data_IF_314365876501
#
_entry.id   IF_314365876501
#
_cell.length_a   1.000
_cell.length_b   1.000
_cell.length_c   1.000
_cell.angle_alpha   90.00
_cell.angle_beta   90.00
_cell.angle_gamma   90.00
#
_symmetry.space_group_name_H-M   'P 1'
#
loop_
_entity.id
_entity.type
_entity.pdbx_description
1 polymer ?
#
# COMPACT_ATOMS: atom_id res chain seq x y z
N UNK A 1 -28.63 -3.07 -2.15
CA UNK A 1 -27.58 -4.10 -3.23
C UNK A 1 -27.89 -3.13 -4.21
N UNK A 2 -28.87 -2.11 -4.66
CA UNK A 2 -28.81 -1.33 -6.31
C UNK A 2 -28.08 -0.20 -5.61
N UNK A 3 -28.48 0.31 -4.76
CA UNK A 3 -27.71 1.57 -4.53
C UNK A 3 -26.29 1.87 -4.11
N UNK A 4 -25.63 0.99 -4.01
CA UNK A 4 -23.88 0.46 -3.77
C UNK A 4 -23.22 0.68 -5.08
N UNK A 5 -24.13 -0.41 -6.28
CA UNK A 5 -23.67 -0.59 -7.83
C UNK A 5 -22.80 0.43 -8.08
N UNK A 6 -23.66 1.78 -8.40
CA UNK A 6 -22.66 2.57 -9.03
C UNK A 6 -21.46 2.76 -8.71
N UNK A 7 -21.19 3.23 -7.22
CA UNK A 7 -20.21 3.16 -6.77
C UNK A 7 -19.26 2.19 -6.80
N UNK A 8 -19.23 0.66 -6.60
CA UNK A 8 -18.60 -0.29 -6.71
C UNK A 8 -18.17 -0.29 -8.43
N UNK A 9 -19.19 0.14 -9.45
CA UNK A 9 -18.20 -0.02 -10.61
C UNK A 9 -17.74 1.27 -10.74
N UNK A 10 -17.73 2.76 -10.45
CA UNK A 10 -16.82 3.54 -10.87
C UNK A 10 -15.33 2.58 -9.97
N UNK A 11 -15.70 2.26 -8.41
CA UNK A 11 -13.97 1.62 -8.21
C UNK A 11 -13.58 0.78 -8.89
N UNK A 12 -14.21 -0.09 -9.23
CA UNK A 12 -13.93 -1.43 -10.14
C UNK A 12 -12.83 -0.53 -11.46
N UNK A 13 -13.62 0.16 -12.04
CA UNK A 13 -12.88 0.95 -13.49
C UNK A 13 -11.77 1.54 -12.76
N UNK A 14 -12.09 2.29 -11.70
CA UNK A 14 -10.86 2.82 -11.28
C UNK A 14 -9.42 1.91 -10.82
N UNK A 15 -10.02 0.69 -10.50
CA UNK A 15 -8.79 -0.52 -10.24
C UNK A 15 -8.53 -0.76 -11.66
N UNK A 16 -9.09 -1.09 -12.34
CA UNK A 16 -8.34 -1.83 -14.14
C UNK A 16 -7.92 -0.96 -14.70
N UNK A 17 -7.97 0.93 -14.77
CA UNK A 17 -7.25 1.64 -14.81
C UNK A 17 -5.93 1.76 -14.69
N UNK A 18 -5.84 1.91 -13.56
CA UNK A 18 -4.80 1.16 -12.11
C UNK A 18 -3.84 -0.05 -12.75
N UNK A 19 -4.58 -0.92 -13.18
CA UNK A 19 -3.70 -2.04 -13.50
C UNK A 19 -3.32 -2.31 -15.20
N UNK A 20 -3.90 -1.70 -15.61
CA UNK A 20 -3.55 -1.11 -17.48
C UNK A 20 -2.55 -0.61 -17.49
N UNK A 21 -2.54 0.55 -16.84
CA UNK A 21 -1.61 1.60 -17.28
C UNK A 21 -0.46 1.74 -17.59
N UNK A 22 0.57 0.45 -16.84
CA UNK A 22 1.84 0.33 -16.90
C UNK A 22 1.75 -0.43 -18.71
N UNK A 23 1.45 -0.92 -18.85
CA UNK A 23 1.09 -1.59 -20.19
C UNK A 23 0.59 -0.96 -21.30
N UNK A 24 -0.34 0.16 -20.88
CA UNK A 24 -0.86 1.10 -22.04
C UNK A 24 0.80 2.27 -22.21
N UNK A 25 1.21 2.01 -20.93
CA UNK A 25 2.58 2.96 -21.04
C UNK A 25 3.84 2.90 -21.95
N UNK A 26 4.05 1.50 -22.34
CA UNK A 26 5.47 1.36 -22.17
C UNK A 26 5.19 0.22 -23.63
N UNK A 27 6.22 0.74 -24.78
CA UNK A 27 5.46 0.14 -25.56
C UNK A 27 6.32 -0.99 -26.44
N UNK A 28 7.19 -2.10 -25.42
CA UNK A 28 7.67 -3.01 -25.97
C UNK A 28 7.02 -4.14 -24.99
N UNK A 29 5.78 -4.51 -24.76
CA UNK A 29 5.18 -5.17 -23.84
C UNK A 29 4.93 -6.72 -24.59
N UNK A 30 6.11 -7.56 -24.45
CA UNK A 30 5.21 -8.85 -24.53
C UNK A 30 3.83 -9.35 -24.83
N UNK A 31 3.22 -9.75 -26.01
CA UNK A 31 1.81 -9.81 -25.28
C UNK A 31 1.37 -10.62 -24.89
N UNK A 32 1.64 -11.73 -24.33
CA UNK A 32 1.62 -13.07 -23.66
C UNK A 32 1.66 -12.01 -21.81
N UNK A 33 2.32 -11.33 -21.50
CA UNK A 33 2.37 -10.44 -20.38
C UNK A 33 1.51 -9.55 -20.38
N UNK A 34 1.49 -8.56 -21.06
CA UNK A 34 0.31 -7.63 -21.40
C UNK A 34 -1.26 -8.47 -21.24
N UNK A 35 -1.65 -9.37 -21.69
CA UNK A 35 -2.86 -10.37 -21.97
C UNK A 35 -3.25 -10.57 -20.21
N UNK A 36 -1.86 -11.42 -19.46
CA UNK A 36 -1.71 -11.82 -17.93
C UNK A 36 -2.62 -10.91 -17.03
N UNK A 37 -1.85 -9.59 -17.71
CA UNK A 37 -2.66 -8.21 -16.44
C UNK A 37 -3.90 -7.80 -17.24
N UNK A 38 -4.24 -8.11 -18.43
CA UNK A 38 -5.68 -7.60 -18.68
C UNK A 38 -6.96 -8.50 -17.87
N UNK A 39 -6.32 -10.12 -17.73
CA UNK A 39 -7.21 -10.94 -16.89
C UNK A 39 -7.00 -10.52 -15.11
N UNK A 40 -5.37 -10.38 -14.63
CA UNK A 40 -5.53 -9.67 -13.47
C UNK A 40 -6.70 -8.29 -13.42
N UNK A 41 -6.86 -7.15 -14.46
CA UNK A 41 -7.80 -6.70 -14.30
C UNK A 41 -8.69 -6.52 -14.09
N UNK A 42 -9.39 -7.66 -14.97
CA UNK A 42 -10.54 -8.26 -14.08
C UNK A 42 -11.29 -8.96 -13.51
N UNK A 43 -10.49 -9.90 -13.27
CA UNK A 43 -10.35 -10.55 -12.05
C UNK A 43 -10.73 -9.63 -10.65
N UNK A 44 -9.54 -8.21 -10.64
CA UNK A 44 -9.72 -7.30 -9.44
C UNK A 44 -10.71 -6.37 -9.89
N UNK A 45 -11.22 -6.29 -10.91
CA UNK A 45 -12.33 -5.22 -11.49
C UNK A 45 -13.70 -6.29 -10.19
N UNK A 46 -13.97 -7.66 -10.94
CA UNK A 46 -14.94 -8.33 -10.31
C UNK A 46 -14.88 -8.47 -8.88
N UNK A 47 -13.56 -8.28 -8.04
CA UNK A 47 -13.37 -8.97 -6.89
C UNK A 47 -13.68 -7.51 -6.18
N UNK A 48 -13.39 -6.44 -6.71
CA UNK A 48 -13.82 -4.77 -6.19
C UNK A 48 -15.33 -4.82 -6.08
N UNK A 49 -15.91 -5.26 -7.28
CA UNK A 49 -17.53 -5.20 -7.33
C UNK A 49 -18.12 -6.06 -6.02
N UNK A 50 -17.67 -7.04 -5.98
CA UNK A 50 -18.00 -8.36 -4.97
C UNK A 50 -18.21 -7.29 -3.64
N UNK A 51 -16.92 -6.90 -3.29
CA UNK A 51 -16.84 -6.48 -2.40
C UNK A 51 -17.31 -5.11 -1.75
N UNK A 52 -17.61 -4.28 -2.24
CA UNK A 52 -18.16 -2.87 -2.23
C UNK A 52 -20.06 -3.55 -2.57
N UNK A 53 -20.34 -4.28 -3.71
CA UNK A 53 -21.86 -4.45 -3.33
C UNK A 53 -22.17 -5.47 -1.98
N UNK A 54 -21.33 -6.50 -1.75
CA UNK A 54 -21.80 -6.83 -0.04
C UNK A 54 -22.25 -5.76 0.57
N UNK A 55 -23.26 -6.35 2.10
CA UNK A 55 -23.07 -5.56 3.23
C UNK A 55 -22.04 -5.85 3.73
N UNK A 56 -21.63 -7.05 4.04
CA UNK A 56 -20.70 -7.49 4.77
C UNK A 56 -19.12 -8.03 3.99
N UNK A 57 -18.28 -7.16 3.67
CA UNK A 57 -17.03 -7.32 3.02
C UNK A 57 -16.74 -8.89 3.81
N UNK A 58 -15.78 -9.13 3.05
CA UNK A 58 -14.91 -10.24 3.66
C UNK A 58 -13.54 -9.84 3.71
N UNK A 59 -12.82 -9.32 2.89
CA UNK A 59 -11.30 -8.77 2.85
C UNK A 59 -11.05 -7.08 2.53
N UNK A 60 -11.67 -6.34 2.18
CA UNK A 60 -11.31 -5.14 1.39
C UNK A 60 -11.87 -4.31 3.33
N UNK A 61 -11.01 -3.72 3.42
CA UNK A 61 -11.09 -3.13 5.09
C UNK A 61 -10.69 -1.73 4.96
N UNK A 62 -11.43 -0.70 5.81
CA UNK A 62 -11.66 0.17 6.22
C UNK A 62 -12.20 0.99 4.88
N UNK A 63 -13.33 -0.03 4.18
CA UNK A 63 -14.06 0.37 2.67
C UNK A 63 -14.93 1.56 3.16
N UNK A 64 -15.90 1.87 3.96
CA UNK A 64 -16.63 2.73 5.00
C UNK A 64 -15.86 4.12 5.88
N UNK A 65 -13.74 4.11 5.37
CA UNK A 65 -13.82 4.84 6.33
C UNK A 65 -12.55 5.61 5.76
N UNK A 66 -12.86 6.55 5.07
CA UNK A 66 -12.05 7.60 4.65
C UNK A 66 -11.02 8.59 5.05
N UNK A 67 -9.87 8.03 5.32
CA UNK A 67 -8.97 8.60 4.13
C UNK A 67 -7.98 6.71 3.50
N UNK A 68 -8.25 5.93 4.19
CA UNK A 68 -7.49 4.74 4.43
C UNK A 68 -7.20 4.16 2.66
N UNK A 69 -8.65 3.66 2.05
CA UNK A 69 -8.85 3.19 0.76
C UNK A 69 -8.06 3.79 -0.30
N UNK A 70 -8.68 5.46 -0.36
CA UNK A 70 -7.93 6.92 -0.79
C UNK A 70 -6.99 6.53 -1.20
N UNK A 71 -6.00 6.83 -0.23
CA UNK A 71 -4.56 7.11 -0.34
C UNK A 71 -3.64 5.74 -0.59
N UNK A 72 -4.13 4.41 -0.40
CA UNK A 72 -3.67 3.13 -0.48
C UNK A 72 -3.71 3.48 -2.31
N UNK A 73 -4.35 3.21 -2.81
CA UNK A 73 -5.02 3.66 -4.17
C UNK A 73 -4.74 5.00 -4.99
N UNK A 74 -4.30 6.13 -4.55
CA UNK A 74 -3.49 7.12 -4.81
C UNK A 74 -1.94 6.85 -5.00
N UNK A 75 -1.52 6.41 -3.72
CA UNK A 75 -0.59 6.05 -3.68
C UNK A 75 0.44 5.35 -4.56
N UNK A 76 -0.66 3.36 -4.92
CA UNK A 76 -0.18 2.65 -5.67
C UNK A 76 -0.25 3.13 -7.17
N UNK A 77 -1.14 3.60 -7.70
CA UNK A 77 -1.20 3.94 -9.23
C UNK A 77 -0.27 5.04 -9.44
N UNK A 78 0.25 6.22 -8.51
CA UNK A 78 0.98 6.92 -8.77
C UNK A 78 2.57 6.32 -8.25
N UNK A 79 2.96 5.41 -8.17
CA UNK A 79 4.03 4.43 -7.96
C UNK A 79 3.81 3.76 -9.24
N UNK A 80 2.92 3.19 -9.76
CA UNK A 80 3.11 2.09 -11.83
C UNK A 80 3.31 3.62 -12.49
N UNK A 81 2.58 4.46 -12.43
CA UNK A 81 2.38 5.89 -13.48
C UNK A 81 3.84 6.20 -13.66
N UNK A 82 4.39 6.70 -12.37
CA UNK A 82 6.06 7.20 -12.50
C UNK A 82 7.05 6.20 -12.50
N UNK A 83 6.91 5.05 -12.41
CA UNK A 83 7.60 4.33 -12.66
C UNK A 83 7.55 3.77 -14.25
N UNK A 84 6.20 3.27 -14.46
CA UNK A 84 5.88 3.34 -15.82
C UNK A 84 6.75 4.35 -16.29
N UNK A 85 6.39 5.39 -16.72
CA UNK A 85 7.28 7.01 -17.42
C UNK A 85 8.71 6.83 -17.11
N UNK A 86 9.45 6.27 -15.90
CA UNK A 86 10.97 5.81 -15.76
C UNK A 86 11.19 5.23 -16.75
N UNK A 87 10.72 4.26 -17.04
CA UNK A 87 11.14 2.99 -17.67
C UNK A 87 10.91 3.38 -19.41
N UNK A 88 9.36 4.34 -19.79
CA UNK A 88 9.56 4.46 -21.37
C UNK A 88 10.47 5.26 -21.49
N UNK A 89 11.48 6.27 -20.93
CA UNK A 89 12.32 6.89 -21.24
C UNK A 89 13.67 6.33 -22.21
N UNK A 90 13.27 4.69 -21.73
CA UNK A 90 14.55 3.93 -22.57
C UNK A 90 14.48 4.14 -24.06
N UNK A 91 12.67 4.30 -24.39
CA UNK A 91 12.08 3.94 -25.82
C UNK A 91 12.15 4.90 -26.86
N UNK A 92 11.20 5.45 -25.78
CA UNK A 92 10.38 7.05 -26.62
C UNK A 92 11.05 8.16 -25.48
N UNK A 93 12.26 8.96 -25.54
CA UNK A 93 12.75 9.74 -24.42
C UNK A 93 11.73 10.91 -24.36
N UNK A 94 10.82 11.41 -23.74
CA UNK A 94 9.84 12.64 -23.95
C UNK A 94 10.59 13.19 -22.46
N UNK A 95 10.66 14.47 -22.11
CA UNK A 95 11.12 15.64 -21.76
C UNK A 95 10.84 14.94 -19.67
N UNK A 96 9.60 14.89 -19.68
CA UNK A 96 8.74 13.98 -18.73
C UNK A 96 9.26 12.76 -18.10
N UNK A 97 9.55 12.03 -19.56
CA UNK A 97 10.14 10.85 -18.88
C UNK A 97 11.54 10.62 -18.41
N UNK A 98 12.26 11.81 -19.17
CA UNK A 98 13.74 11.92 -18.49
C UNK A 98 13.71 12.74 -17.25
N UNK A 99 12.67 13.68 -17.08
CA UNK A 99 12.85 14.29 -15.50
C UNK A 99 12.26 13.58 -14.09
N UNK A 100 11.27 12.87 -15.02
CA UNK A 100 10.96 11.88 -13.85
C UNK A 100 12.18 10.43 -13.42
N UNK A 101 12.80 9.93 -14.51
CA UNK A 101 13.62 9.10 -14.34
C UNK A 101 15.21 9.93 -13.63
N UNK A 102 15.55 11.27 -14.23
CA UNK A 102 16.15 11.78 -13.09
C UNK A 102 15.80 11.93 -11.89
N UNK A 103 14.72 12.13 -11.44
CA UNK A 103 14.17 12.65 -9.64
C UNK A 103 14.16 10.81 -9.31
N UNK A 104 14.16 9.73 -10.20
CA UNK A 104 14.23 8.47 -9.48
C UNK A 104 15.56 8.10 -9.28
N UNK A 105 16.56 8.55 -9.88
CA UNK A 105 18.08 8.20 -9.85
C UNK A 105 18.58 8.95 -8.85
N UNK A 106 18.24 10.30 -8.59
CA UNK A 106 18.32 11.00 -7.50
C UNK A 106 18.27 10.25 -6.25
N UNK A 107 16.92 9.97 -5.94
CA UNK A 107 16.36 9.61 -4.78
C UNK A 107 16.96 8.52 -4.55
N UNK A 108 16.91 7.28 -5.53
CA UNK A 108 17.47 5.97 -5.19
C UNK A 108 19.03 6.37 -4.81
N UNK A 109 19.70 6.97 -4.84
CA UNK A 109 21.24 7.02 -4.61
C UNK A 109 20.82 7.91 -3.54
N UNK A 110 20.34 8.78 -3.20
CA UNK A 110 19.86 9.55 -1.62
C UNK A 110 19.31 8.52 -0.87
N UNK A 111 18.73 7.34 -0.97
CA UNK A 111 18.47 6.15 -0.08
C UNK A 111 18.84 5.25 -0.12
N UNK A 112 20.51 5.24 -1.20
CA UNK A 112 21.32 4.15 -1.01
C UNK A 112 22.18 4.45 0.24
N UNK A 113 21.59 4.09 1.19
CA UNK A 113 22.91 4.14 2.29
C UNK A 113 23.17 2.91 3.11
N UNK A 114 24.46 2.92 4.28
CA UNK A 114 24.19 1.67 4.97
C UNK A 114 23.05 0.84 5.55
N UNK A 115 22.91 -0.21 5.12
CA UNK A 115 22.08 -0.94 5.61
C UNK A 115 20.30 -0.60 5.29
N UNK A 116 20.37 0.21 4.31
CA UNK A 116 19.13 0.75 3.38
C UNK A 116 18.57 -0.74 2.82
N UNK A 117 16.95 -0.94 2.60
CA UNK A 117 16.35 -1.67 1.70
C UNK A 117 16.52 -1.22 0.18
N UNK A 118 17.19 -0.22 -0.29
CA UNK A 118 17.62 -0.25 -1.49
C UNK A 118 18.93 -0.55 -2.04
N UNK A 119 19.84 -0.67 -1.17
CA UNK A 119 20.91 -0.69 -0.91
C UNK A 119 21.05 -2.41 -0.94
N UNK A 120 20.20 -3.50 -0.26
CA UNK A 120 20.22 -5.01 -0.56
C UNK A 120 19.58 -5.33 -1.33
N UNK A 121 18.58 -4.28 -2.22
CA UNK A 121 18.16 -4.85 -3.08
C UNK A 121 19.36 -4.66 -4.43
N UNK A 122 20.00 -3.82 -4.56
CA UNK A 122 21.32 -3.36 -5.40
C UNK A 122 21.94 -4.89 -5.28
N UNK A 123 22.45 -4.74 -3.85
CA UNK A 123 23.52 -5.84 -3.77
C UNK A 123 23.07 -7.29 -4.37
N UNK A 124 21.30 -7.51 -4.26
CA UNK A 124 21.30 -9.15 -4.73
C UNK A 124 20.57 -8.88 -6.08
N UNK A 125 20.73 -8.01 -6.86
CA UNK A 125 20.68 -7.76 -8.44
C UNK A 125 21.41 -9.33 -8.80
N UNK A 126 21.36 -10.13 -9.87
CA UNK A 126 21.76 -10.71 -10.71
C UNK A 126 23.31 -10.43 -11.34
N UNK A 127 24.04 -11.58 -11.32
CA UNK A 127 25.57 -11.50 -11.66
C UNK A 127 25.45 -11.39 -13.57
N UNK A 128 26.17 -10.10 -14.09
CA UNK A 128 25.95 -9.83 -15.24
C UNK A 128 25.08 -9.07 -15.77
N UNK A 129 24.48 -8.33 -14.35
CA UNK A 129 23.15 -6.85 -14.41
C UNK A 129 24.18 -5.79 -15.18
N UNK A 130 23.73 -5.11 -16.02
CA UNK A 130 24.21 -4.16 -16.97
C UNK A 130 24.15 -2.79 -16.33
N UNK A 131 25.69 -1.70 -16.03
CA UNK A 131 25.33 -0.42 -15.50
C UNK A 131 23.85 0.33 -15.65
N UNK A 132 23.29 0.45 -17.18
CA UNK A 132 22.38 0.79 -16.96
C UNK A 132 20.63 0.09 -16.37
N UNK A 133 20.14 -0.75 -16.66
CA UNK A 133 19.51 -2.01 -15.65
C UNK A 133 19.76 -1.75 -14.08
N UNK A 134 20.77 -1.69 -13.73
CA UNK A 134 20.93 -1.79 -12.19
C UNK A 134 20.10 -0.18 -11.88
N UNK A 135 20.92 1.11 -12.85
CA UNK A 135 20.04 2.49 -12.47
C UNK A 135 18.74 2.35 -12.31
N UNK A 136 18.26 1.82 -13.44
CA UNK A 136 16.61 1.03 -13.47
C UNK A 136 16.23 1.18 -11.86
N UNK A 137 16.72 0.29 -12.16
CA UNK A 137 15.84 -0.60 -10.88
C UNK A 137 16.76 0.36 -9.54
N UNK A 138 17.08 0.94 -9.12
CA UNK A 138 17.47 2.20 -8.86
C UNK A 138 16.88 2.95 -8.56
N UNK A 139 16.13 3.50 -10.01
CA UNK A 139 15.74 4.78 -10.25
C UNK A 139 14.25 4.43 -9.81
N UNK A 140 13.75 2.89 -9.89
CA UNK A 140 12.23 2.74 -10.08
C UNK A 140 12.02 2.21 -8.08
N UNK A 141 12.97 1.87 -7.74
CA UNK A 141 13.35 2.14 -6.30
C UNK A 141 13.34 3.39 -5.80
N UNK A 142 13.81 4.29 -5.96
CA UNK A 142 13.79 5.59 -5.50
C UNK A 142 12.44 6.24 -5.51
N UNK A 143 11.66 6.35 -6.89
CA UNK A 143 10.10 6.62 -6.93
C UNK A 143 9.40 5.83 -6.05
N UNK A 144 9.40 4.51 -6.25
CA UNK A 144 8.51 3.60 -4.92
C UNK A 144 8.99 4.45 -3.41
N UNK A 145 9.89 4.69 -2.88
CA UNK A 145 9.98 4.95 -1.97
C UNK A 145 9.32 6.35 -1.79
N UNK A 146 9.55 7.29 -2.72
CA UNK A 146 9.03 8.43 -2.60
C UNK A 146 7.91 8.42 -2.50
N UNK A 147 6.78 7.99 -3.28
CA UNK A 147 5.23 7.65 -2.99
C UNK A 147 4.88 7.08 -2.20
N UNK A 148 5.31 6.17 -1.42
CA UNK A 148 5.28 5.70 -0.14
C UNK A 148 5.12 6.47 0.80
N UNK A 149 6.59 7.51 0.90
CA UNK A 149 6.52 8.24 2.22
C UNK A 149 5.75 9.17 2.40
N UNK A 150 5.31 10.10 0.54
CA UNK A 150 4.57 10.76 0.52
C UNK A 150 2.62 10.11 1.08
N UNK A 151 2.20 9.70 0.22
CA UNK A 151 1.26 8.46 1.17
C UNK A 151 0.66 8.23 2.54
N UNK A 152 2.25 7.79 3.04
CA UNK A 152 2.00 8.00 4.71
C UNK A 152 1.81 9.41 5.05
N UNK A 153 2.67 10.36 4.81
CA UNK A 153 2.55 11.76 5.09
C UNK A 153 1.42 11.99 4.81
N UNK A 154 1.05 12.03 3.66
CA UNK A 154 -0.95 12.61 3.63
C UNK A 154 -1.58 11.82 4.56
N UNK A 155 -1.56 10.44 4.43
CA UNK A 155 -2.82 10.33 5.22
C UNK A 155 -2.55 10.15 6.92
N UNK A 156 -1.17 10.31 7.57
CA UNK A 156 -0.78 11.30 8.47
C UNK A 156 -1.49 12.39 9.25
N UNK A 157 -1.28 13.78 7.95
CA UNK A 157 -2.31 14.65 8.24
C UNK A 157 -3.55 14.59 7.68
N UNK A 158 -4.01 13.77 7.26
CA UNK A 158 -5.91 13.53 7.00
C UNK A 158 -6.23 12.91 8.49
N UNK A 159 -5.62 12.08 9.27
CA UNK A 159 -5.97 11.81 10.30
C UNK A 159 -6.23 12.64 11.23
N UNK A 160 -4.73 13.31 11.11
CA UNK A 160 -4.88 14.12 12.39
C UNK A 160 -5.59 15.74 12.26
N UNK A 161 -5.34 16.17 11.31
CA UNK A 161 -6.54 17.52 10.66
C UNK A 161 -7.82 17.01 10.52
N UNK A 162 -8.48 16.40 9.99
CA UNK A 162 -10.08 15.53 9.81
C UNK A 162 -10.75 15.33 11.39
N UNK A 163 -9.63 15.05 12.61
CA UNK A 163 -10.26 14.13 13.55
C UNK A 163 -10.68 12.73 13.33
N UNK A 164 -10.12 12.16 12.26
CA UNK A 164 -10.21 10.43 11.87
C UNK A 164 -9.96 9.63 12.53
N UNK A 165 -10.89 8.86 13.05
CA UNK A 165 -12.22 8.86 11.95
C UNK A 165 -13.32 9.20 12.85
N UNK A 166 -14.11 10.19 12.03
CA UNK A 166 -15.64 11.15 12.61
C UNK A 166 -15.61 10.92 14.14
N UNK A 167 -15.10 12.20 14.85
CA UNK A 167 -15.55 11.88 16.31
C UNK A 167 -17.35 11.60 16.67
N UNK A 168 -18.53 12.29 15.00
CA UNK A 168 -19.62 12.01 15.28
C UNK A 168 -20.28 10.70 14.82
N UNK A 169 -19.78 10.25 13.90
CA UNK A 169 -19.79 9.43 13.41
C UNK A 169 -19.93 8.10 13.89
N UNK A 170 -20.58 6.89 13.74
CA UNK A 170 -20.32 5.36 14.48
C UNK A 170 -19.49 4.69 13.15
N UNK A 171 -18.21 4.55 13.96
CA UNK A 171 -17.35 3.88 13.18
C UNK A 171 -17.66 2.19 13.73
N UNK A 172 -18.12 1.58 11.71
CA UNK A 172 -18.80 -0.46 12.73
C UNK A 172 -17.53 -0.65 12.25
N UNK A 173 -17.43 -1.32 13.37
CA UNK A 173 -15.86 -2.23 13.56
C UNK A 173 -15.96 -3.45 12.18
N UNK A 174 -16.81 -4.27 12.52
CA UNK A 174 -17.25 -5.75 11.61
C UNK A 174 -17.49 -5.16 9.86
N UNK A 175 -17.68 -3.59 9.22
CA UNK A 175 -17.54 -3.37 7.75
C UNK A 175 -16.40 -2.92 7.51
N UNK A 176 -15.49 -2.40 8.70
CA UNK A 176 -14.41 -1.51 8.35
C UNK A 176 -13.21 -2.68 8.60
N UNK A 177 -13.24 -3.48 9.56
CA UNK A 177 -12.20 -4.73 9.62
C UNK A 177 -13.08 -6.43 9.99
N UNK A 178 -13.77 -6.57 8.58
CA UNK A 178 -14.07 -7.99 8.66
C UNK A 178 -13.14 -8.96 9.24
N UNK A 179 -12.02 -8.93 9.42
CA UNK A 179 -10.96 -9.95 9.41
C UNK A 179 -11.09 -9.50 10.98
N UNK A 180 -11.28 -9.14 11.97
CA UNK A 180 -11.26 -8.50 13.46
C UNK A 180 -12.70 -9.45 13.62
N UNK A 181 -12.33 -10.08 14.72
CA UNK A 181 -13.82 -10.49 15.20
C UNK A 181 -13.54 -9.68 16.89
N UNK A 182 -14.60 -8.82 17.05
CA UNK A 182 -14.24 -8.45 18.10
C UNK A 182 -15.06 -8.18 19.47
N UNK A 183 -15.65 -9.73 19.13
CA UNK A 183 -16.55 -10.67 20.38
C UNK A 183 -15.80 -11.83 20.84
N UNK A 184 -14.52 -12.37 19.98
CA UNK A 184 -13.83 -13.39 20.58
C UNK A 184 -13.28 -13.35 22.54
N UNK A 185 -13.87 -12.70 23.28
CA UNK A 185 -12.99 -12.46 24.40
C UNK A 185 -11.89 -11.75 24.93
N UNK A 186 -12.28 -10.76 24.99
CA UNK A 186 -11.04 -9.66 25.37
C UNK A 186 -10.98 -8.42 24.93
N UNK A 187 -10.05 -7.60 25.61
CA UNK A 187 -10.01 -6.19 25.32
C UNK A 187 -9.70 -6.01 23.69
N UNK A 188 -10.48 -5.79 23.16
CA UNK A 188 -10.94 -4.49 21.81
C UNK A 188 -9.80 -4.06 21.62
N UNK A 189 -9.25 -2.62 22.73
CA UNK A 189 -8.50 -1.37 22.86
C UNK A 189 -7.19 -2.68 22.64
N UNK A 190 -7.09 -3.37 23.36
CA UNK A 190 -5.47 -4.10 23.59
C UNK A 190 -5.28 -5.29 22.60
N UNK A 191 -6.24 -5.57 21.41
CA UNK A 191 -6.16 -6.13 20.47
C UNK A 191 -5.58 -5.58 19.15
N UNK A 192 -6.18 -4.17 18.87
CA UNK A 192 -6.29 -3.15 18.12
C UNK A 192 -4.49 -3.01 18.56
N UNK A 193 -4.21 -2.26 19.88
CA UNK A 193 -2.53 -1.80 19.92
C UNK A 193 -2.02 -3.20 19.07
N UNK A 194 -1.79 -4.44 19.90
CA UNK A 194 -0.91 -5.50 19.45
C UNK A 194 -0.79 -5.50 17.73
N UNK A 195 -1.96 -5.73 17.28
CA UNK A 195 -1.76 -5.97 15.88
C UNK A 195 -1.39 -4.77 14.75
N UNK A 196 -2.22 -3.59 15.32
CA UNK A 196 -1.54 -2.31 14.99
C UNK A 196 0.11 -2.23 15.05
N UNK A 197 0.66 -2.87 16.29
CA UNK A 197 2.30 -2.99 16.13
C UNK A 197 2.71 -3.76 15.54
N UNK A 198 2.02 -5.01 15.51
CA UNK A 198 2.19 -6.07 14.52
C UNK A 198 2.56 -5.89 12.70
N UNK A 199 1.28 -4.81 12.72
CA UNK A 199 1.61 -4.61 10.85
C UNK A 199 2.91 -3.19 11.00
N UNK A 200 2.85 -2.81 12.15
CA UNK A 200 3.99 -1.93 11.95
C UNK A 200 5.74 -2.27 11.94
N UNK A 201 5.65 -3.26 12.60
CA UNK A 201 6.75 -4.23 12.49
C UNK A 201 7.01 -5.02 11.03
N UNK A 202 6.01 -5.78 10.33
CA UNK A 202 6.02 -6.54 9.34
C UNK A 202 6.47 -5.51 8.56
N UNK A 203 5.50 -4.47 8.50
CA UNK A 203 6.13 -2.86 7.41
C UNK A 203 7.58 -2.29 7.74
N UNK A 204 8.27 -2.68 8.71
CA UNK A 204 9.26 -2.07 8.73
C UNK A 204 10.24 -3.71 7.90
N UNK A 205 9.95 -4.66 8.61
CA UNK A 205 11.04 -5.72 8.13
C UNK A 205 10.41 -6.44 6.49
N UNK A 206 9.39 -6.24 5.87
CA UNK A 206 8.79 -6.63 4.44
C UNK A 206 10.23 -6.32 3.75
N UNK A 207 10.65 -4.92 3.54
CA UNK A 207 11.20 -4.43 2.50
C UNK A 207 12.61 -5.34 2.41
N UNK A 208 13.54 -5.73 3.48
CA UNK A 208 14.29 -6.80 3.62
C UNK A 208 14.28 -8.15 3.24
N UNK A 209 13.24 -8.65 3.75
CA UNK A 209 12.89 -10.07 3.83
C UNK A 209 12.18 -10.22 2.04
N UNK A 210 11.29 -9.53 1.30
CA UNK A 210 10.90 -9.69 0.19
C UNK A 210 12.24 -9.74 -0.85
N UNK A 211 13.10 -8.73 -0.81
CA UNK A 211 14.17 -8.88 -2.34
C UNK A 211 14.32 -10.56 -2.14
N UNK A 212 15.42 -10.86 -1.39
CA UNK A 212 15.94 -12.05 -0.81
C UNK A 212 14.76 -13.37 -1.49
N UNK A 213 13.51 -13.10 -0.92
CA UNK A 213 12.79 -14.15 -1.04
C UNK A 213 12.31 -13.91 -2.70
N UNK A 214 12.07 -12.91 -3.40
CA UNK A 214 11.81 -12.64 -4.64
C UNK A 214 13.05 -13.22 -5.82
N UNK A 215 13.96 -12.91 -5.43
CA UNK A 215 15.60 -13.65 -6.13
C UNK A 215 15.54 -15.30 -5.96
N UNK A 216 15.46 -15.78 -4.69
CA UNK A 216 15.21 -17.21 -4.72
C UNK A 216 14.02 -17.61 -5.64
N UNK A 217 12.11 -17.66 -5.50
CA UNK A 217 12.18 -17.42 -6.53
C UNK A 217 12.22 -17.57 -8.40
N UNK A 218 12.78 -16.77 -8.04
CA UNK A 218 13.08 -15.91 -9.94
C UNK A 218 14.13 -17.12 -10.00
N UNK A 219 14.92 -17.33 -9.35
CA UNK A 219 16.05 -18.36 -9.43
C UNK A 219 15.80 -19.78 -9.75
N UNK A 220 14.61 -20.11 -9.07
CA UNK A 220 13.96 -21.41 -8.81
C UNK A 220 13.10 -21.65 -10.50
N UNK A 221 12.70 -20.65 -11.09
CA UNK A 221 11.84 -20.83 -12.03
C UNK A 221 12.49 -20.27 -13.49
N UNK A 222 13.75 -19.71 -13.04
CA UNK A 222 14.51 -18.94 -14.32
C UNK A 222 13.69 -17.75 -15.50
N UNK A 223 12.92 -16.99 -14.15
CA UNK A 223 12.61 -15.96 -14.30
C UNK A 223 13.28 -14.67 -13.74
N UNK A 224 13.54 -13.57 -14.92
CA UNK A 224 14.21 -12.31 -14.34
C UNK A 224 12.98 -11.25 -14.56
N UNK A 225 12.89 -10.49 -13.23
CA UNK A 225 12.51 -9.12 -13.36
C UNK A 225 13.26 -8.48 -14.98
N UNK A 226 14.02 -8.10 -15.13
CA UNK A 226 15.28 -7.14 -15.28
C UNK A 226 15.09 -7.16 -16.90
N UNK A 227 14.05 -8.65 -17.70
CA UNK A 227 13.68 -8.89 -18.90
C UNK A 227 12.29 -8.10 -19.28
N UNK A 228 11.81 -7.24 -18.23
CA UNK A 228 10.32 -6.61 -18.85
C UNK A 228 10.37 -5.74 -18.13
N UNK A 229 10.74 -4.88 -18.88
CA UNK A 229 9.88 -3.11 -17.99
C UNK A 229 8.75 -3.14 -17.19
N UNK A 230 7.80 -4.02 -17.89
CA UNK A 230 6.35 -3.97 -17.19
C UNK A 230 6.55 -4.98 -16.19
N UNK A 231 7.16 -5.96 -15.80
CA UNK A 231 7.52 -6.94 -14.66
C UNK A 231 8.24 -5.76 -13.69
N UNK A 232 9.71 -5.38 -13.91
CA UNK A 232 10.07 -4.12 -13.14
C UNK A 232 9.18 -3.08 -12.58
N UNK A 233 8.53 -2.51 -13.41
CA UNK A 233 7.02 -1.85 -13.04
C UNK A 233 6.58 -2.67 -12.00
N UNK A 234 5.88 -3.87 -11.67
CA UNK A 234 4.96 -4.09 -10.77
C UNK A 234 5.89 -4.97 -9.54
N UNK A 235 7.16 -5.50 -9.93
CA UNK A 235 7.99 -6.05 -9.20
C UNK A 235 8.16 -4.82 -7.98
N UNK A 236 8.74 -3.62 -8.46
CA UNK A 236 9.27 -2.37 -7.69
C UNK A 236 8.09 -1.46 -6.77
N UNK A 237 6.69 -1.42 -7.76
CA UNK A 237 5.73 -0.84 -7.09
C UNK A 237 5.06 -1.90 -5.72
N UNK A 238 5.07 -2.84 -5.99
CA UNK A 238 4.27 -4.35 -4.90
C UNK A 238 5.73 -4.32 -4.00
N UNK A 239 6.87 -4.16 -4.08
CA UNK A 239 7.88 -4.15 -3.56
C UNK A 239 7.68 -2.89 -1.97
N UNK A 240 7.38 -1.79 -2.61
CA UNK A 240 6.98 -0.72 -1.77
C UNK A 240 6.03 -0.46 -1.24
N UNK A 241 4.69 -0.85 -2.01
CA UNK A 241 3.57 -0.82 -1.96
C UNK A 241 3.16 -1.64 -0.65
N UNK A 242 3.13 -2.99 -0.47
CA UNK A 242 3.23 -3.53 1.02
C UNK A 242 3.54 -3.39 2.08
N UNK A 243 5.14 -3.31 2.41
CA UNK A 243 5.08 -2.21 3.59
C UNK A 243 4.05 -1.14 4.02
N UNK A 244 4.16 -0.08 2.93
CA UNK A 244 3.75 1.01 3.06
C UNK A 244 1.84 0.71 3.42
N UNK A 245 1.32 0.01 3.00
CA UNK A 245 0.00 -0.88 3.63
C UNK A 245 -0.28 -1.31 4.81
N UNK A 246 0.72 -1.79 4.96
CA UNK A 246 0.68 -2.45 6.53
C UNK A 246 1.21 -1.33 7.48
N UNK A 247 2.15 -0.02 7.44
CA UNK A 247 1.87 0.98 7.88
C UNK A 247 0.57 2.17 7.83
N UNK A 248 0.23 2.09 7.01
CA UNK A 248 -1.42 2.59 6.91
C UNK A 248 -2.26 2.40 7.98
N UNK A 249 -2.51 0.61 8.00
CA UNK A 249 -3.14 -0.14 8.67
C UNK A 249 -2.94 -0.34 9.69
N UNK A 250 -1.68 -0.29 10.60
CA UNK A 250 -0.74 -0.47 12.08
C UNK A 250 -1.22 1.28 12.47
N UNK A 251 -0.66 2.42 12.08
CA UNK A 251 -1.35 3.80 12.16
C UNK A 251 -2.57 3.62 12.35
N UNK A 252 -4.08 3.30 11.64
CA UNK A 252 -5.12 3.35 11.57
C UNK A 252 -5.06 2.13 12.82
N UNK A 253 -5.32 1.29 13.02
CA UNK A 253 -5.86 0.70 13.77
C UNK A 253 -5.19 1.22 15.45
N UNK A 254 -4.01 1.51 15.71
CA UNK A 254 -3.65 2.27 16.74
C UNK A 254 -4.67 3.71 16.76
N UNK A 255 -4.63 4.17 16.17
CA UNK A 255 -5.59 5.51 16.03
C UNK A 255 -7.33 5.31 16.78
N UNK A 256 -7.12 3.96 16.12
CA UNK A 256 -8.79 3.48 16.66
C UNK A 256 -8.59 3.16 18.00
N UNK A 257 -7.56 2.38 18.36
CA UNK A 257 -7.59 1.89 20.14
C UNK A 257 -7.66 3.75 20.95
N UNK A 258 -7.00 4.44 20.71
CA UNK A 258 -6.84 5.49 20.93
C UNK A 258 -8.29 6.10 21.33
N UNK A 259 -8.62 6.86 20.57
CA UNK A 259 -10.28 6.78 20.71
C UNK A 259 -11.31 6.07 21.14
N UNK A 260 -11.24 4.84 21.41
CA UNK A 260 -12.20 3.60 21.88
C UNK A 260 -11.49 4.07 23.23
N UNK A 261 -10.47 4.01 23.43
CA UNK A 261 -9.76 4.25 25.16
C UNK A 261 -10.57 5.69 25.64
N UNK A 262 -10.35 6.63 25.10
CA UNK A 262 -10.49 7.97 25.32
C UNK A 262 -12.32 8.26 25.10
N UNK A 263 -13.13 7.80 24.28
CA UNK A 263 -14.76 7.63 24.68
C UNK A 263 -14.89 6.98 25.98
N UNK A 264 -14.19 5.66 26.43
CA UNK A 264 -14.64 5.08 27.44
C UNK A 264 -14.07 5.72 28.34
N UNK A 265 -12.90 6.39 28.84
CA UNK A 265 -12.91 7.25 30.02
C UNK A 265 -13.88 8.47 30.20
N UNK A 266 -14.16 8.97 29.22
CA UNK A 266 -15.48 9.87 28.92
C UNK A 266 -17.24 9.60 29.51
N UNK A 267 -17.13 8.24 29.12
CA UNK A 267 -18.42 7.22 29.90
C UNK A 267 -18.19 7.31 31.07
N UNK A 268 -16.79 6.77 31.70
CA UNK A 268 -16.93 6.62 33.16
C UNK A 268 -16.88 7.79 33.63
N UNK A 269 -16.18 9.34 33.04
CA UNK A 269 -16.33 10.24 34.34
C UNK A 269 -17.77 10.86 34.27
N UNK A 270 -18.62 10.25 32.81
CA UNK A 270 -19.86 11.18 33.35
C UNK A 270 -21.08 10.04 33.65
N UNK A 271 -20.40 9.13 33.91
CA UNK A 271 -21.08 7.75 35.08
C UNK A 271 -21.27 8.47 36.19
N UNK A 272 -20.07 9.38 36.64
CA UNK A 272 -19.32 9.44 37.94
C UNK A 272 -18.72 8.13 38.49
N UNK A 273 -18.49 7.23 37.78
CA UNK A 273 -17.51 5.98 38.34
C UNK A 273 -16.42 6.55 38.63
N UNK A 274 -15.84 6.60 40.17
CA UNK A 274 -14.49 7.28 40.23
C UNK A 274 -13.95 6.40 39.20
N UNK A 275 -12.93 6.40 38.55
CA UNK A 275 -11.41 6.29 38.20
C UNK A 275 -10.78 5.53 39.60
N UNK A 276 -10.90 3.69 38.98
CA UNK A 276 -9.72 3.09 40.38
C UNK A 276 -8.39 3.49 39.80
N UNK A 277 -7.80 4.33 39.20
CA UNK A 277 -6.88 5.02 39.87
C UNK A 277 -6.82 6.15 40.69
N UNK A 278 -7.99 6.59 40.61
CA UNK A 278 -8.36 7.48 42.21
C UNK A 278 -8.81 7.17 43.20
N UNK A 279 -8.64 5.75 43.61
CA UNK A 279 -9.23 5.76 45.16
C UNK A 279 -8.30 5.94 46.15
N UNK A 280 -8.39 6.88 47.18
CA UNK A 280 -7.45 6.78 48.16
C UNK A 280 -7.17 5.74 48.77
N UNK A 281 -6.07 5.27 49.53
CA UNK A 281 -6.01 3.84 50.27
C UNK A 281 -6.85 3.92 51.35
#
# INVERSE_FOLDING_TARGET
>A
MISQLPGACIRALLMVAMVLTPSLLLPDVNSQVSDAFVLIALFAAVFVIVEYVSIYPGLIEFRSAPPFNRVRFLTLFTTLTLIALACSSKHEPSLLARLILAVGVLLGHSMDFPLSPIRLLIWILPEGTTLGQAQMVRAAAGLAYLTSLVGLTIFAIMIRVRGWPSPTGSFNVWINLPTFDPTAGGDVVKRLKRDGAVNILLGLILPYLTPPLAVYIANSYGVSMLESDLMTVWVMALWAFLPTSLFLRGIAMRRLALMISQKRRRLVSERGVPDPAFLPA
#
